data_IF_869507585313
#
_entry.id   IF_869507585313
#
_cell.length_a   1.000
_cell.length_b   1.000
_cell.length_c   1.000
_cell.angle_alpha   90.00
_cell.angle_beta   90.00
_cell.angle_gamma   90.00
#
_symmetry.space_group_name_H-M   'P 1'
#
loop_
_entity.id
_entity.type
_entity.pdbx_description
1 polymer ?
#
# COMPACT_ATOMS: atom_id res chain seq x y z
N UNK A 1 12.75 -23.35 16.90
CA UNK A 1 11.53 -21.63 17.33
C UNK A 1 10.12 -21.85 16.61
N UNK A 2 9.44 -21.29 16.76
CA UNK A 2 8.46 -20.84 15.69
C UNK A 2 8.68 -19.73 15.53
N UNK A 3 9.12 -19.17 14.38
CA UNK A 3 9.47 -17.69 13.75
C UNK A 3 8.59 -17.32 13.45
N UNK A 4 7.71 -16.57 14.32
CA UNK A 4 6.78 -15.45 14.69
C UNK A 4 7.37 -14.12 13.65
N UNK A 5 6.33 -13.78 12.93
CA UNK A 5 6.54 -12.34 12.23
C UNK A 5 6.31 -11.32 13.25
N UNK A 6 7.86 -10.65 13.24
CA UNK A 6 8.19 -9.36 14.01
C UNK A 6 6.63 -8.60 13.82
N UNK A 7 6.05 -7.71 15.10
CA UNK A 7 4.64 -6.81 15.18
C UNK A 7 5.38 -5.81 15.01
N UNK A 8 4.37 -4.54 15.02
CA UNK A 8 4.54 -3.15 15.46
C UNK A 8 3.19 -2.59 15.30
N UNK A 9 2.74 -1.57 16.46
CA UNK A 9 2.07 -0.61 16.05
C UNK A 9 1.72 0.44 15.75
N UNK A 10 0.67 0.27 14.24
CA UNK A 10 0.86 1.34 13.20
C UNK A 10 -0.36 2.44 14.12
N UNK A 11 -0.87 1.95 14.86
CA UNK A 11 -2.01 3.22 15.96
C UNK A 11 -2.18 2.26 16.77
N UNK A 12 -2.51 2.92 18.08
CA UNK A 12 -2.92 2.93 19.71
C UNK A 12 -3.12 1.40 19.45
N UNK A 13 -4.34 1.21 18.74
CA UNK A 13 -5.22 0.13 18.84
C UNK A 13 -5.10 -0.69 17.41
N UNK A 14 -4.15 -0.53 16.57
CA UNK A 14 -3.94 -1.16 15.35
C UNK A 14 -2.49 -2.16 15.23
N UNK A 15 -2.61 -3.21 15.56
CA UNK A 15 -1.26 -3.36 15.61
C UNK A 15 -1.28 -4.29 14.33
N UNK A 16 -0.09 -4.52 13.80
CA UNK A 16 0.31 -4.78 12.15
C UNK A 16 1.54 -6.19 12.04
N UNK A 17 1.78 -7.01 10.88
CA UNK A 17 2.94 -7.42 10.75
C UNK A 17 3.81 -6.30 10.43
N UNK A 18 5.23 -6.71 10.77
CA UNK A 18 6.08 -5.55 10.43
C UNK A 18 6.36 -5.36 9.45
N UNK A 19 6.12 -6.81 8.06
CA UNK A 19 6.04 -6.57 7.20
C UNK A 19 4.21 -6.89 6.28
N UNK A 20 4.45 -6.38 5.41
CA UNK A 20 2.34 -6.48 4.82
C UNK A 20 2.50 -6.99 3.37
N UNK A 21 1.49 -8.24 3.64
CA UNK A 21 0.93 -8.43 2.27
C UNK A 21 0.50 -8.01 1.32
N UNK A 22 0.99 -7.39 0.52
CA UNK A 22 0.60 -6.54 -0.94
C UNK A 22 -0.47 -7.61 -1.73
N UNK A 23 -1.56 -7.16 -2.12
CA UNK A 23 -2.62 -7.85 -3.16
C UNK A 23 -2.28 -7.88 -4.56
N UNK A 24 -1.23 -6.48 -4.76
CA UNK A 24 -1.62 -5.66 -6.42
C UNK A 24 -1.26 -6.65 -7.48
N UNK A 25 -0.46 -7.70 -7.45
CA UNK A 25 -0.53 -8.75 -8.71
C UNK A 25 -1.74 -9.55 -8.67
N UNK A 26 -2.56 -9.30 -8.09
CA UNK A 26 -4.12 -9.83 -8.64
C UNK A 26 -4.77 -8.55 -9.55
N UNK A 27 -4.19 -7.56 -9.79
CA UNK A 27 -4.44 -6.73 -10.96
C UNK A 27 -3.63 -6.93 -12.39
N UNK A 28 -2.16 -6.99 -11.82
CA UNK A 28 -1.58 -8.08 -13.19
C UNK A 28 -1.78 -9.29 -13.51
N UNK A 29 -2.54 -10.38 -12.55
CA UNK A 29 -3.07 -12.06 -13.21
C UNK A 29 -4.43 -11.30 -13.74
N UNK A 30 -4.84 -10.51 -13.29
CA UNK A 30 -6.69 -10.80 -13.96
C UNK A 30 -6.25 -9.53 -15.18
N UNK A 31 -5.12 -8.93 -15.69
CA UNK A 31 -4.89 -7.79 -16.94
C UNK A 31 -5.58 -7.85 -17.93
N UNK A 32 -5.91 -9.57 -18.39
CA UNK A 32 -6.95 -9.64 -19.64
C UNK A 32 -8.20 -9.63 -19.59
N UNK A 33 -8.74 -9.06 -18.84
CA UNK A 33 -9.78 -9.08 -18.45
C UNK A 33 -10.62 -10.41 -17.90
N UNK A 34 -10.10 -11.55 -16.96
CA UNK A 34 -10.31 -12.80 -16.69
C UNK A 34 -10.36 -12.37 -14.91
N UNK A 35 -11.75 -12.47 -14.35
CA UNK A 35 -10.88 -12.59 -13.19
C UNK A 35 -10.89 -13.73 -12.58
N UNK A 36 -10.11 -13.82 -11.35
CA UNK A 36 -9.62 -15.15 -10.85
C UNK A 36 -11.18 -15.71 -10.01
N UNK A 37 -10.91 -17.01 -9.35
CA UNK A 37 -12.38 -17.30 -8.63
C UNK A 37 -11.69 -17.05 -7.20
N UNK A 38 -12.29 -16.21 -6.54
CA UNK A 38 -12.16 -15.75 -5.21
C UNK A 38 -12.01 -16.77 -4.30
N UNK A 39 -13.13 -17.34 -4.09
CA UNK A 39 -13.26 -18.58 -3.14
C UNK A 39 -11.90 -19.80 -3.04
N UNK A 40 -12.01 -19.78 -4.80
CA UNK A 40 -10.58 -20.79 -4.52
C UNK A 40 -9.20 -19.66 -4.24
N UNK A 41 -8.91 -18.38 -4.54
CA UNK A 41 -8.34 -17.41 -4.55
C UNK A 41 -7.35 -17.38 -3.37
N UNK A 42 -9.00 -17.26 -2.15
CA UNK A 42 -8.70 -16.98 -0.96
C UNK A 42 -7.98 -17.79 0.04
N UNK A 43 -7.99 -19.37 -0.67
CA UNK A 43 -7.32 -20.08 0.15
C UNK A 43 -5.47 -20.20 0.24
N UNK A 44 -4.61 -19.25 -0.75
CA UNK A 44 -3.78 -18.92 -0.70
C UNK A 44 -3.30 -17.88 0.58
N UNK A 45 -4.47 -16.58 0.88
CA UNK A 45 -4.16 -16.02 1.84
C UNK A 45 -3.69 -16.90 2.98
N UNK A 46 -4.65 -17.68 3.44
CA UNK A 46 -4.14 -18.81 4.63
C UNK A 46 -3.03 -19.35 4.81
N UNK A 47 -2.14 -19.49 4.02
CA UNK A 47 -0.61 -19.98 4.06
C UNK A 47 -0.11 -18.58 4.75
N UNK A 48 -0.93 -17.34 4.07
CA UNK A 48 0.44 -16.13 4.58
C UNK A 48 -0.38 -15.52 6.38
N UNK A 49 -1.37 -16.11 6.69
CA UNK A 49 -2.25 -15.67 7.81
C UNK A 49 -1.60 -17.12 8.63
N UNK A 50 -1.52 -18.27 8.45
CA UNK A 50 -0.77 -19.02 9.41
C UNK A 50 0.77 -19.10 9.47
N UNK A 51 1.24 -18.34 8.49
CA UNK A 51 2.91 -18.52 9.18
C UNK A 51 3.12 -16.73 9.73
N UNK A 52 1.90 -15.92 10.03
CA UNK A 52 1.92 -14.83 11.31
C UNK A 52 1.82 -13.68 9.83
N UNK A 53 2.11 -13.47 8.84
CA UNK A 53 1.56 -12.32 7.65
C UNK A 53 0.34 -12.34 8.02
N UNK A 54 -0.32 -11.37 9.07
CA UNK A 54 -1.88 -11.16 8.87
C UNK A 54 -2.27 -9.84 8.68
N UNK A 55 -1.26 -8.89 8.05
CA UNK A 55 -1.69 -7.63 7.91
C UNK A 55 -1.44 -7.66 5.90
N UNK A 56 -2.68 -7.10 5.06
CA UNK A 56 -3.09 -7.55 4.21
C UNK A 56 -3.05 -6.32 3.72
N UNK A 57 -2.87 -5.81 2.29
CA UNK A 57 -2.60 -4.35 1.27
C UNK A 57 -3.37 -4.28 0.41
N UNK A 58 -4.34 -4.18 0.26
CA UNK A 58 -4.99 -4.15 -1.31
C UNK A 58 -5.42 -3.11 -1.62
N UNK A 59 -6.28 -1.95 -3.15
CA UNK A 59 -6.91 -1.27 -3.42
C UNK A 59 -8.26 -1.23 -4.16
N UNK A 60 -8.85 -0.48 -4.67
CA UNK A 60 -10.35 -0.07 -5.10
C UNK A 60 -9.89 -0.83 -6.61
N UNK A 61 -8.60 -0.37 -7.78
CA UNK A 61 -7.90 -1.17 -8.82
C UNK A 61 -7.50 -1.71 -8.49
N UNK A 62 -7.13 -2.60 -7.51
CA UNK A 62 -6.40 -4.33 -8.16
C UNK A 62 -7.16 -5.55 -7.98
N UNK A 63 -7.63 -5.37 -9.41
CA UNK A 63 -8.36 -6.22 -9.91
C UNK A 63 -9.94 -6.56 -8.50
N UNK A 64 -10.21 -8.00 -8.79
CA UNK A 64 -10.55 -8.58 -7.44
C UNK A 64 -10.30 -8.90 -5.96
N UNK A 65 -9.09 -7.92 -5.77
CA UNK A 65 -8.30 -8.29 -4.54
C UNK A 65 -9.19 -7.95 -2.95
N UNK A 66 -10.37 -7.04 -2.70
CA UNK A 66 -10.88 -6.40 -2.20
C UNK A 66 -12.22 -7.98 -1.87
N UNK A 67 -12.64 -8.40 -2.82
CA UNK A 67 -13.66 -9.62 -3.18
C UNK A 67 -13.14 -10.61 -2.89
N UNK A 68 -11.67 -11.04 -3.01
CA UNK A 68 -10.81 -12.45 -2.73
C UNK A 68 -10.85 -12.05 -1.07
N UNK A 69 -10.44 -10.89 -0.93
CA UNK A 69 -10.09 -10.80 1.07
C UNK A 69 -11.41 -10.99 1.51
N UNK A 70 -12.58 -10.22 1.12
CA UNK A 70 -13.47 -10.45 1.33
C UNK A 70 -13.98 -12.08 1.53
N UNK A 71 -13.96 -12.74 0.90
CA UNK A 71 -14.28 -14.43 0.98
C UNK A 71 -13.17 -15.18 2.00
N UNK A 72 -12.32 -14.89 1.96
CA UNK A 72 -11.14 -15.01 3.01
C UNK A 72 -11.16 -15.18 4.23
N UNK A 73 -11.60 -13.48 4.82
CA UNK A 73 -12.84 -13.25 5.72
C UNK A 73 -13.83 -14.13 6.27
N UNK A 74 -14.64 -14.29 5.17
CA UNK A 74 -15.66 -15.55 5.48
C UNK A 74 -15.28 -16.86 5.78
N UNK A 75 -14.10 -17.28 5.26
CA UNK A 75 -13.47 -19.01 5.08
C UNK A 75 -12.69 -19.04 6.73
N UNK A 76 -12.23 -17.79 7.38
CA UNK A 76 -11.48 -17.79 8.58
C UNK A 76 -12.49 -18.08 9.81
N UNK A 77 -13.47 -16.99 9.66
CA UNK A 77 -13.94 -16.90 11.18
C UNK A 77 -13.54 -16.47 11.95
N UNK A 78 -12.25 -15.86 12.18
CA UNK A 78 -11.58 -15.54 13.44
C UNK A 78 -11.01 -14.36 12.70
N UNK A 79 -12.16 -12.84 12.55
CA UNK A 79 -11.57 -11.66 12.01
C UNK A 79 -10.79 -10.71 12.95
N UNK A 80 -10.80 -10.95 13.95
CA UNK A 80 -10.00 -10.24 15.02
C UNK A 80 -8.32 -10.90 15.18
N UNK A 81 -8.01 -12.22 14.11
CA UNK A 81 -6.86 -12.23 14.01
C UNK A 81 -6.07 -11.41 12.44
N UNK A 82 -6.48 -10.45 11.63
CA UNK A 82 -6.09 -10.25 10.35
C UNK A 82 -6.25 -8.88 10.72
N UNK A 83 -5.75 -7.88 9.19
CA UNK A 83 -6.49 -6.76 9.17
C UNK A 83 -5.82 -6.41 7.56
N UNK A 84 -7.10 -5.74 7.34
CA UNK A 84 -7.41 -5.65 5.55
C UNK A 84 -7.19 -3.95 5.93
N UNK A 85 -6.34 -3.28 4.89
CA UNK A 85 -6.29 -2.33 4.21
C UNK A 85 -6.61 -2.42 2.72
N UNK A 86 -7.05 -1.03 2.64
CA UNK A 86 -7.51 -0.95 1.28
C UNK A 86 -6.92 0.73 0.84
N UNK A 87 -7.52 1.09 -0.31
CA UNK A 87 -7.07 2.42 -0.77
C UNK A 87 -8.16 2.74 -1.91
N UNK A 88 -8.43 3.99 -1.63
CA UNK A 88 -9.41 4.86 -3.10
C UNK A 88 -8.56 5.12 -3.30
N UNK A 89 -8.45 5.67 -4.65
CA UNK A 89 -7.95 6.57 -5.85
C UNK A 89 -9.23 6.87 -6.75
N UNK A 90 -9.81 7.91 -6.41
CA UNK A 90 -10.25 8.91 -7.20
C UNK A 90 -10.40 8.90 -8.40
N UNK A 91 -11.27 9.18 -9.41
CA UNK A 91 -11.01 10.16 -10.58
C UNK A 91 -10.58 11.59 -10.36
N UNK A 92 -9.83 12.27 -10.94
CA UNK A 92 -9.36 13.03 -10.90
C UNK A 92 -10.72 14.23 -10.89
N UNK A 93 -10.86 15.43 -10.08
CA UNK A 93 -11.73 16.34 -10.16
C UNK A 93 -12.23 16.83 -9.15
N UNK A 94 -13.86 17.12 -8.94
CA UNK A 94 -14.55 17.07 -7.12
C UNK A 94 -14.81 16.20 -6.96
N UNK A 95 -14.83 15.60 -5.50
CA UNK A 95 -15.11 15.13 -5.02
C UNK A 95 -15.75 15.09 -3.95
N UNK A 96 -17.11 14.97 -3.91
CA UNK A 96 -18.66 14.95 -2.94
C UNK A 96 -18.65 13.78 -2.07
N UNK A 97 -19.65 14.25 -0.98
CA UNK A 97 -19.30 13.21 0.54
C UNK A 97 -19.89 12.26 -0.21
N UNK A 98 -21.17 12.34 -1.08
CA UNK A 98 -21.79 10.90 -2.29
C UNK A 98 -20.61 9.86 -2.62
N UNK A 99 -19.34 10.44 -3.39
CA UNK A 99 -18.87 9.65 -3.87
C UNK A 99 -17.75 9.05 -3.03
N UNK A 100 -17.68 9.56 -2.12
CA UNK A 100 -16.69 9.04 -0.95
C UNK A 100 -17.32 8.07 -0.04
N UNK A 101 -18.84 8.17 -0.10
CA UNK A 101 -19.48 7.68 0.70
C UNK A 101 -19.74 5.98 -0.03
N UNK A 102 -19.86 5.97 -1.44
CA UNK A 102 -20.42 4.86 -1.95
C UNK A 102 -18.76 4.07 -2.17
N UNK A 103 -17.59 4.75 -2.40
CA UNK A 103 -16.60 4.30 -2.81
C UNK A 103 -16.03 3.42 -1.26
N UNK A 104 -16.40 3.56 0.13
CA UNK A 104 -15.83 3.05 1.64
C UNK A 104 -17.28 1.61 1.06
N UNK A 105 -18.68 2.22 1.00
CA UNK A 105 -20.20 1.23 1.07
C UNK A 105 -19.57 -0.22 0.33
N UNK A 106 -18.56 0.55 -1.15
CA UNK A 106 -17.96 -0.54 -1.99
C UNK A 106 -17.37 -1.54 -1.60
N UNK A 107 -16.25 -0.79 -1.10
CA UNK A 107 -15.29 -1.47 -0.58
C UNK A 107 -15.50 -2.38 0.85
N UNK A 108 -16.46 -2.19 1.69
CA UNK A 108 -17.00 -2.83 2.97
C UNK A 108 -17.97 -4.00 2.47
N UNK A 109 -18.40 -3.61 1.47
CA UNK A 109 -19.36 -5.06 1.01
C UNK A 109 -18.16 -5.75 0.13
N UNK A 110 -17.69 -5.33 -0.74
CA UNK A 110 -16.48 -6.18 -1.19
C UNK A 110 -15.57 -6.96 -0.24
N UNK A 111 -14.80 -5.90 0.38
CA UNK A 111 -14.55 -6.95 1.93
C UNK A 111 -14.96 -7.70 2.93
N UNK A 112 -16.16 -7.91 2.98
CA UNK A 112 -17.67 -8.04 3.14
C UNK A 112 -17.32 -8.06 5.05
N UNK A 113 -17.06 -6.49 5.39
CA UNK A 113 -16.72 -6.12 6.55
C UNK A 113 -17.57 -4.70 6.97
N UNK A 114 -18.26 -4.84 8.18
CA UNK A 114 -18.95 -3.62 8.52
C UNK A 114 -17.60 -2.27 8.99
N UNK A 115 -16.60 -2.54 9.49
CA UNK A 115 -15.55 -1.62 9.47
C UNK A 115 -14.02 -1.98 8.60
N UNK A 116 -13.51 -1.13 7.66
CA UNK A 116 -12.09 -1.03 7.42
C UNK A 116 -11.01 -0.56 8.26
N UNK A 117 -10.22 -1.29 8.55
CA UNK A 117 -8.76 -1.45 9.70
C UNK A 117 -8.24 -0.14 9.06
N UNK A 118 -7.85 0.10 7.94
CA UNK A 118 -7.24 1.42 7.64
C UNK A 118 -7.74 1.76 5.67
N UNK A 119 -8.33 2.47 5.26
CA UNK A 119 -8.38 3.19 4.75
C UNK A 119 -7.63 4.46 4.09
N UNK A 120 -6.28 4.04 2.53
CA UNK A 120 -5.61 4.78 2.31
C UNK A 120 -6.13 5.95 1.44
N UNK A 121 -5.80 6.61 1.15
CA UNK A 121 -6.11 7.78 -0.12
C UNK A 121 -5.13 8.03 -0.77
N UNK A 122 -5.60 8.29 -2.27
CA UNK A 122 -4.50 9.03 -3.43
C UNK A 122 -5.15 10.30 -3.75
N UNK A 123 -4.34 11.03 -3.86
CA UNK A 123 -4.36 12.48 -4.83
C UNK A 123 -3.41 12.24 -6.02
N UNK A 124 -4.04 12.91 -7.03
CA UNK A 124 -3.50 12.88 -8.30
C UNK A 124 -3.30 14.55 -8.79
N UNK A 125 -3.84 15.49 -8.10
CA UNK A 125 -3.56 16.78 -8.21
C UNK A 125 -3.73 17.58 -7.56
N UNK A 126 -2.58 18.09 -6.32
CA UNK A 126 -2.54 19.12 -5.47
C UNK A 126 -2.95 20.53 -5.66
N UNK A 127 -2.70 20.71 -6.77
CA UNK A 127 -2.97 22.47 -7.43
C UNK A 127 -4.95 22.69 -7.33
N UNK A 128 -5.64 21.08 -7.45
CA UNK A 128 -7.05 21.08 -7.26
C UNK A 128 -7.32 20.33 -5.41
N UNK A 129 -8.02 21.96 -4.78
CA UNK A 129 -8.20 21.49 -3.70
C UNK A 129 -9.14 20.17 -3.62
N UNK A 130 -9.86 19.58 -4.60
CA UNK A 130 -10.16 18.38 -3.72
C UNK A 130 -10.46 17.52 -3.33
N UNK A 131 -8.84 17.16 -3.20
CA UNK A 131 -8.24 16.11 -2.97
C UNK A 131 -8.54 16.63 -1.11
N UNK A 132 -8.63 17.67 -0.66
CA UNK A 132 -8.68 17.92 1.10
C UNK A 132 -9.96 18.04 1.10
N UNK A 133 -11.33 17.69 0.39
CA UNK A 133 -12.47 17.49 0.07
C UNK A 133 -12.94 16.40 0.77
N UNK A 134 -12.12 15.71 -0.28
CA UNK A 134 -12.37 14.08 0.07
C UNK A 134 -11.62 13.72 1.42
N UNK A 135 -10.69 14.24 1.59
CA UNK A 135 -9.79 13.44 2.93
C UNK A 135 -11.15 14.08 4.54
N UNK A 136 -11.55 15.48 4.01
CA UNK A 136 -13.04 15.46 5.54
C UNK A 136 -14.07 15.09 5.33
N UNK A 137 -14.23 14.32 4.48
CA UNK A 137 -15.53 13.13 4.31
C UNK A 137 -15.19 12.27 4.88
N UNK A 138 -13.83 11.71 4.27
CA UNK A 138 -13.43 10.33 4.85
C UNK A 138 -13.41 10.47 6.05
N UNK A 139 -12.33 11.47 7.15
CA UNK A 139 -12.38 11.85 8.40
C UNK A 139 -14.00 11.65 8.57
N UNK A 140 -15.15 12.09 8.20
CA UNK A 140 -16.89 12.36 8.41
C UNK A 140 -17.24 10.97 9.02
N UNK A 141 -16.72 9.75 7.78
CA UNK A 141 -16.82 8.33 7.72
C UNK A 141 -16.18 7.54 8.76
N UNK A 142 -14.97 8.05 9.19
CA UNK A 142 -14.05 7.62 10.66
C UNK A 142 -15.24 7.64 11.27
N UNK A 143 -15.86 8.76 11.65
CA UNK A 143 -16.26 9.14 13.12
C UNK A 143 -17.34 8.42 12.53
N UNK A 144 -18.22 8.16 12.08
CA UNK A 144 -19.66 7.37 11.69
C UNK A 144 -18.81 5.55 11.88
N UNK A 145 -17.75 5.72 12.01
CA UNK A 145 -17.66 4.01 12.54
C UNK A 145 -17.43 3.02 11.19
N UNK A 146 -17.43 3.84 10.12
CA UNK A 146 -17.00 3.05 8.78
C UNK A 146 -15.84 2.40 8.66
N UNK A 147 -14.53 3.47 9.11
CA UNK A 147 -13.40 3.15 9.04
C UNK A 147 -12.35 3.45 10.19
N UNK A 148 -11.56 2.18 10.77
CA UNK A 148 -11.30 2.79 12.09
C UNK A 148 -10.02 3.82 11.39
N UNK A 149 -8.93 3.60 10.58
CA UNK A 149 -7.93 4.29 10.97
C UNK A 149 -7.78 5.33 9.10
N UNK A 150 -7.34 6.10 8.79
CA UNK A 150 -7.24 6.91 7.99
C UNK A 150 -5.53 6.82 7.53
N UNK A 151 -5.03 6.45 6.25
CA UNK A 151 -3.62 6.36 5.71
C UNK A 151 -3.59 7.51 4.47
N UNK A 152 -2.40 7.87 4.17
CA UNK A 152 -2.46 8.15 2.95
C UNK A 152 -0.95 7.49 1.83
N UNK A 153 -1.72 7.56 0.46
CA UNK A 153 -0.29 6.96 -0.33
C UNK A 153 0.26 8.32 -1.16
N UNK A 154 1.58 8.12 -1.15
CA UNK A 154 2.37 8.90 -2.27
C UNK A 154 1.79 10.47 -1.60
N UNK A 155 1.87 10.94 -0.49
CA UNK A 155 1.52 12.15 -0.18
C UNK A 155 2.94 12.66 -0.05
N UNK A 156 3.30 13.99 -0.81
CA UNK A 156 4.54 14.86 -0.38
C UNK A 156 4.25 14.96 0.93
N UNK A 157 5.68 16.11 1.40
CA UNK A 157 6.01 16.48 2.60
C UNK A 157 4.79 17.56 3.14
N UNK A 158 4.96 18.21 2.15
CA UNK A 158 4.07 19.52 2.05
C UNK A 158 2.81 19.60 1.97
N UNK A 159 1.77 18.38 1.68
CA UNK A 159 0.80 17.96 1.68
C UNK A 159 0.57 17.61 2.70
N UNK A 160 1.14 16.46 3.00
CA UNK A 160 0.98 15.89 4.39
C UNK A 160 1.00 17.35 5.39
N UNK A 161 2.05 17.96 5.31
CA UNK A 161 1.68 19.01 6.87
C UNK A 161 0.63 19.64 6.30
N UNK A 162 -0.11 20.07 5.24
CA UNK A 162 -1.08 20.49 4.81
C UNK A 162 -2.31 20.01 5.57
N UNK A 163 -2.42 18.12 5.80
CA UNK A 163 -3.15 17.22 6.10
C UNK A 163 -3.37 17.62 7.79
N UNK A 164 -2.24 16.96 8.74
CA UNK A 164 -2.03 17.10 9.72
C UNK A 164 -2.69 18.81 10.20
N UNK A 165 -2.25 19.97 9.79
CA UNK A 165 -2.79 21.33 9.81
C UNK A 165 -4.39 21.43 9.95
N UNK A 166 -4.90 20.84 9.21
CA UNK A 166 -6.52 20.86 8.67
C UNK A 166 -7.03 20.17 9.47
N UNK A 167 -5.84 19.21 11.10
CA UNK A 167 -6.88 18.38 11.55
C UNK A 167 -7.45 17.20 11.11
N UNK A 168 -6.99 16.77 10.06
CA UNK A 168 -7.13 15.21 9.85
C UNK A 168 -6.13 14.19 10.29
N UNK A 169 -6.55 13.28 11.02
CA UNK A 169 -5.97 12.53 11.26
C UNK A 169 -5.50 11.40 10.74
N UNK A 170 -4.29 11.08 10.45
CA UNK A 170 -3.92 9.96 9.74
C UNK A 170 -2.64 9.65 10.25
N UNK A 171 -2.76 8.03 10.03
CA UNK A 171 -1.79 7.14 10.93
C UNK A 171 -0.85 6.90 9.81
N UNK A 172 -0.72 7.05 8.72
CA UNK A 172 0.31 6.50 8.02
C UNK A 172 0.15 7.21 6.67
N UNK A 173 1.23 7.15 6.21
CA UNK A 173 1.57 7.81 4.67
C UNK A 173 2.75 6.34 3.56
N UNK A 174 1.97 5.96 3.13
CA UNK A 174 2.49 4.92 2.01
C UNK A 174 3.07 5.20 0.87
N UNK A 175 4.66 5.54 0.95
CA UNK A 175 5.69 6.12 0.47
C UNK A 175 6.34 4.96 -0.79
N UNK A 176 7.03 5.40 -1.30
CA UNK A 176 8.16 4.74 -2.33
C UNK A 176 9.55 4.84 -1.16
N UNK A 177 10.16 4.44 -0.59
CA UNK A 177 11.27 4.39 -0.06
C UNK A 177 11.99 3.29 -0.32
N UNK A 178 13.62 3.28 -0.31
CA UNK A 178 14.55 1.88 -1.11
C UNK A 178 15.79 2.75 -1.07
N UNK A 179 16.82 1.78 -0.87
CA UNK A 179 18.02 2.08 -0.96
C UNK A 179 18.61 3.01 -2.25
N UNK A 180 17.92 3.28 -3.32
CA UNK A 180 17.52 4.35 -4.23
C UNK A 180 16.64 5.48 -4.72
N UNK A 181 15.79 4.92 -3.72
CA UNK A 181 15.02 6.22 -3.51
C UNK A 181 14.59 6.54 -2.21
N UNK A 182 15.80 7.98 -1.42
CA UNK A 182 15.60 8.40 -0.18
C UNK A 182 15.16 9.60 -0.49
N UNK A 183 14.03 10.04 -1.45
CA UNK A 183 13.38 11.54 -1.49
C UNK A 183 12.18 11.59 -0.15
N UNK A 184 11.89 10.20 0.70
CA UNK A 184 10.83 10.50 2.04
C UNK A 184 12.12 10.80 3.29
N UNK A 185 13.78 10.43 3.23
CA UNK A 185 14.70 10.08 4.22
C UNK A 185 14.93 11.36 4.83
N UNK A 186 14.44 12.38 4.44
CA UNK A 186 14.91 14.36 4.60
C UNK A 186 13.26 14.55 5.21
N UNK A 187 12.70 15.36 5.06
CA UNK A 187 12.03 16.32 5.66
C UNK A 187 10.86 15.27 5.91
N UNK A 188 10.67 14.48 5.44
CA UNK A 188 8.83 13.57 5.48
C UNK A 188 9.50 13.02 6.76
N UNK A 189 10.18 12.12 7.06
CA UNK A 189 10.54 11.51 8.18
C UNK A 189 10.15 12.30 9.14
N UNK A 190 10.93 13.51 9.44
CA UNK A 190 10.74 13.97 10.39
C UNK A 190 9.41 14.80 10.59
N UNK A 191 8.82 15.10 10.24
CA UNK A 191 7.26 15.40 9.94
C UNK A 191 6.17 14.30 10.51
N UNK A 192 6.72 13.29 9.84
CA UNK A 192 6.25 11.82 10.53
C UNK A 192 6.45 11.39 11.70
N UNK A 193 7.39 11.31 12.20
CA UNK A 193 7.88 11.21 13.59
C UNK A 193 7.18 12.35 14.24
N UNK A 194 7.44 13.40 14.39
CA UNK A 194 6.75 14.92 15.22
C UNK A 194 5.06 14.44 15.43
N UNK A 195 4.25 13.84 13.79
CA UNK A 195 2.87 13.60 14.56
C UNK A 195 2.48 12.26 14.57
N UNK A 196 3.32 11.23 15.31
CA UNK A 196 3.07 9.66 15.35
C UNK A 196 2.53 8.94 13.88
N UNK A 197 3.09 9.34 12.61
CA UNK A 197 2.76 9.12 11.48
C UNK A 197 3.62 8.06 10.91
N UNK A 198 3.18 6.48 10.52
CA UNK A 198 4.20 5.83 10.05
C UNK A 198 4.11 5.83 8.45
N UNK A 199 5.45 5.50 8.10
CA UNK A 199 5.53 5.51 6.74
C UNK A 199 5.32 4.00 6.23
N UNK A 200 4.31 3.50 5.40
CA UNK A 200 4.77 2.45 4.80
C UNK A 200 5.49 2.12 3.59
N UNK A 201 6.85 1.79 3.23
CA UNK A 201 7.51 1.61 2.61
C UNK A 201 6.99 0.74 1.70
N UNK A 202 6.94 1.37 0.29
CA UNK A 202 7.18 0.02 -1.01
C UNK A 202 8.18 0.32 -1.57
N UNK A 203 8.47 -0.51 -2.62
CA UNK A 203 9.48 -0.67 -2.95
C UNK A 203 10.83 -0.77 -2.74
N UNK A 204 10.96 -1.49 -1.75
CA UNK A 204 12.21 -1.20 -0.73
C UNK A 204 13.29 -2.03 -1.32
N UNK A 205 12.98 -3.42 -2.25
CA UNK A 205 13.68 -4.40 -2.70
C UNK A 205 13.69 -4.03 -4.18
N UNK A 206 13.30 -2.63 -4.59
CA UNK A 206 13.17 -2.34 -5.93
C UNK A 206 12.67 -3.52 -6.85
N UNK A 207 11.64 -4.14 -6.80
CA UNK A 207 10.88 -5.06 -7.45
C UNK A 207 11.76 -6.82 -7.45
N UNK A 208 12.74 -6.80 -6.54
CA UNK A 208 13.40 -8.00 -6.78
C UNK A 208 14.77 -7.41 -7.11
N UNK A 209 14.53 -5.95 -7.65
CA UNK A 209 16.72 -5.64 -8.30
C UNK A 209 17.49 -5.80 -7.18
N UNK A 210 17.28 -5.27 -5.88
CA UNK A 210 18.04 -5.58 -5.21
C UNK A 210 18.24 -7.20 -4.48
N UNK A 211 18.39 -7.97 -5.05
CA UNK A 211 19.23 -9.06 -4.69
C UNK A 211 20.72 -9.65 -5.50
N UNK A 212 20.91 -10.56 -4.82
CA UNK A 212 22.78 -10.84 -5.44
C UNK A 212 22.33 -11.96 -6.96
N UNK A 213 20.96 -12.47 -7.57
CA UNK A 213 20.40 -12.84 -8.40
C UNK A 213 20.82 -11.61 -9.52
N UNK A 214 20.91 -10.42 -9.36
CA UNK A 214 21.19 -9.63 -10.18
C UNK A 214 22.73 -8.60 -10.73
N UNK A 215 23.31 -9.24 -9.58
CA UNK A 215 25.07 -8.93 -9.76
C UNK A 215 25.92 -9.54 -11.24
N UNK A 216 25.77 -8.73 -12.11
CA UNK A 216 27.10 -8.87 -12.72
C UNK A 216 26.00 -8.66 -14.16
N UNK A 217 25.01 -8.52 -13.88
CA UNK A 217 23.73 -9.20 -15.02
C UNK A 217 23.86 -7.96 -15.96
N UNK A 218 23.38 -8.12 -17.23
CA UNK A 218 23.35 -7.12 -18.52
C UNK A 218 21.91 -6.31 -18.18
N UNK A 219 21.84 -5.13 -18.03
CA UNK A 219 21.06 -4.56 -18.22
C UNK A 219 19.49 -5.24 -19.16
N UNK A 220 18.18 -5.21 -17.98
CA UNK A 220 16.98 -6.16 -18.35
C UNK A 220 16.54 -4.68 -19.60
N UNK A 221 15.94 -5.26 -20.74
CA UNK A 221 15.15 -4.29 -21.60
C UNK A 221 13.75 -4.22 -20.77
N UNK A 222 12.97 -3.51 -21.03
CA UNK A 222 11.40 -3.31 -21.09
C UNK A 222 10.46 -4.81 -21.71
N UNK A 223 10.97 -5.48 -22.90
CA UNK A 223 10.99 -6.86 -23.33
C UNK A 223 11.29 -8.15 -22.05
N UNK A 224 12.18 -7.49 -21.80
CA UNK A 224 12.69 -9.03 -20.78
C UNK A 224 12.94 -8.64 -19.19
N UNK A 225 11.87 -8.00 -18.91
CA UNK A 225 12.37 -7.19 -17.07
C UNK A 225 11.09 -8.46 -16.83
N UNK A 226 10.33 -8.81 -17.41
CA UNK A 226 9.38 -10.14 -16.91
C UNK A 226 7.91 -9.47 -15.81
N UNK A 227 7.80 -8.32 -14.83
CA UNK A 227 7.39 -8.61 -14.03
C UNK A 227 6.86 -6.81 -14.58
N UNK A 228 5.15 -6.21 -13.86
CA UNK A 228 5.24 -5.00 -13.71
C UNK A 228 5.78 -3.98 -12.72
N UNK A 229 6.14 -5.07 -11.95
CA UNK A 229 7.12 -4.13 -10.72
C UNK A 229 8.63 -4.10 -11.08
N UNK A 230 9.28 -4.80 -11.99
CA UNK A 230 10.52 -4.92 -12.10
C UNK A 230 10.39 -3.70 -13.69
N UNK A 231 9.36 -3.62 -14.52
CA UNK A 231 9.64 -2.41 -15.60
C UNK A 231 8.89 -0.89 -14.59
N UNK A 232 8.50 -1.27 -13.88
CA UNK A 232 7.82 0.06 -12.61
C UNK A 232 9.85 0.45 -12.14
N UNK A 233 10.49 -0.21 -11.39
CA UNK A 233 11.36 -0.18 -10.40
C UNK A 233 12.44 0.07 -11.31
N UNK A 234 12.98 -0.36 -12.55
CA UNK A 234 14.00 0.10 -13.74
C UNK A 234 13.43 1.64 -14.36
N UNK A 235 12.61 2.06 -14.18
CA UNK A 235 12.66 3.38 -13.76
C UNK A 235 12.97 4.27 -12.96
N UNK A 236 12.92 4.15 -11.81
CA UNK A 236 13.89 4.38 -10.72
C UNK A 236 15.17 4.19 -10.31
N UNK A 237 15.52 3.15 -11.17
CA UNK A 237 16.82 2.74 -11.00
C UNK A 237 17.78 3.65 -12.47
N UNK A 238 16.84 3.64 -13.29
CA UNK A 238 17.44 5.17 -14.10
C UNK A 238 17.33 6.72 -13.44
N UNK A 239 16.80 7.23 -13.45
CA UNK A 239 16.51 7.97 -12.21
C UNK A 239 17.36 8.25 -11.55
N UNK A 240 17.96 6.89 -10.62
CA UNK A 240 18.93 7.17 -9.75
C UNK A 240 20.22 7.07 -10.10
N UNK A 241 20.34 7.37 -11.48
CA UNK A 241 21.52 7.44 -12.33
C UNK A 241 22.00 6.15 -13.24
N UNK A 242 21.30 5.30 -13.38
CA UNK A 242 21.17 3.62 -14.64
C UNK A 242 21.99 2.54 -13.80
N UNK A 243 21.70 2.17 -14.78
CA UNK A 243 22.24 0.35 -14.31
C UNK A 243 23.80 0.04 -13.78
N UNK A 244 24.39 1.10 -14.52
CA UNK A 244 25.70 0.72 -14.29
C UNK A 244 26.21 1.26 -12.49
N UNK A 245 25.88 2.63 -12.35
CA UNK A 245 25.87 2.94 -10.75
C UNK A 245 25.05 1.33 -10.18
N UNK A 246 24.23 1.37 -10.58
CA UNK A 246 23.42 0.10 -9.55
C UNK A 246 23.78 -1.02 -9.27
N UNK A 247 25.04 -1.81 -10.24
CA UNK A 247 25.73 -2.99 -10.29
C UNK A 247 26.79 -2.59 -9.30
N UNK A 248 27.58 -1.02 -9.16
CA UNK A 248 28.36 -1.33 -8.30
C UNK A 248 27.80 -0.94 -6.67
N UNK A 249 26.15 -0.30 -6.88
CA UNK A 249 25.95 -0.49 -5.50
C UNK A 249 25.17 -1.94 -5.16
N UNK A 250 24.57 -2.62 -6.05
CA UNK A 250 24.65 -4.39 -5.67
C UNK A 250 26.03 -5.06 -5.48
N UNK A 251 26.76 -4.65 -5.86
CA UNK A 251 28.64 -5.27 -5.34
C UNK A 251 29.03 -4.79 -4.21
N UNK A 252 28.73 -3.38 -3.81
CA UNK A 252 28.69 -2.75 -2.67
C UNK A 252 28.48 -3.85 -1.21
N UNK A 253 26.76 -4.06 -1.72
CA UNK A 253 25.87 -4.49 -0.83
C UNK A 253 26.04 -5.97 -0.43
N UNK A 254 27.08 -6.78 -1.31
CA UNK A 254 27.32 -8.26 -1.24
C UNK A 254 28.39 -8.63 -0.86
N UNK A 255 29.56 -7.62 -0.52
CA UNK A 255 30.56 -7.39 0.18
C UNK A 255 30.47 -7.64 1.77
#
# INVERSE_FOLDING_TARGET
MKNTVERIKLAPDLNISRVLTGLWQIADMERDGKPLDPVATAKHMHAYANAGFTTFDMADHYGSAEIISGEFLRQTGTPNRVQLFTKWVPKPGAISESDVREAVERALDRMKTDCIDLLQFHAWNYPDPAWLDGLFHLQSLKKQGLIRHLGLTNFDTAHLQIVVNSGIEVVSNQVCFSLIDQRPAAKMTELCLRHNIKLLAYGTVAGGFLTEKWIGKTEPTAANAGTWSRMKYKRFIDAAGGWQPFQQLLETLSG
#
